data_IF_640826258639
#
_entry.id   IF_640826258639
#
_cell.length_a   1.000
_cell.length_b   1.000
_cell.length_c   1.000
_cell.angle_alpha   90.00
_cell.angle_beta   90.00
_cell.angle_gamma   90.00
#
_symmetry.space_group_name_H-M   'P 1'
#
loop_
_entity.id
_entity.type
_entity.pdbx_description
1 polymer ?
#
# COMPACT_ATOMS: atom_id res chain seq x y z
N UNK A 1 -19.66 6.79 -23.86
CA UNK A 1 -20.24 5.42 -23.52
C UNK A 1 -19.04 4.38 -23.41
N UNK A 2 -18.53 4.05 -24.87
CA UNK A 2 -17.24 3.53 -25.14
C UNK A 2 -16.15 4.04 -23.99
N UNK A 3 -16.10 4.82 -24.44
CA UNK A 3 -14.74 5.49 -24.12
C UNK A 3 -14.48 5.42 -22.07
N UNK A 4 -15.78 5.18 -21.80
CA UNK A 4 -15.47 5.03 -20.12
C UNK A 4 -15.42 3.87 -19.84
N UNK A 5 -16.05 2.81 -20.52
CA UNK A 5 -16.30 1.48 -20.50
C UNK A 5 -14.71 1.14 -20.79
N UNK A 6 -13.88 2.01 -21.16
CA UNK A 6 -12.46 1.99 -21.94
C UNK A 6 -11.80 1.82 -20.70
N UNK A 7 -12.04 2.94 -20.35
CA UNK A 7 -11.17 3.46 -18.93
C UNK A 7 -11.53 2.68 -17.59
N UNK A 8 -12.74 1.94 -17.60
CA UNK A 8 -12.88 1.34 -16.30
C UNK A 8 -11.89 0.04 -16.63
N UNK A 9 -12.09 -0.69 -17.27
CA UNK A 9 -11.30 -1.56 -17.55
C UNK A 9 -9.78 -1.51 -17.80
N UNK A 10 -9.05 -0.42 -18.30
CA UNK A 10 -7.84 -0.46 -17.90
C UNK A 10 -7.49 -0.02 -16.26
N UNK A 11 -8.38 0.61 -15.56
CA UNK A 11 -8.30 0.49 -13.90
C UNK A 11 -8.55 -0.32 -13.32
N UNK A 12 -9.09 -1.46 -13.84
CA UNK A 12 -9.31 -2.62 -13.22
C UNK A 12 -8.26 -3.73 -13.72
N UNK A 13 -7.61 -3.77 -14.72
CA UNK A 13 -6.44 -4.17 -15.22
C UNK A 13 -5.22 -3.95 -14.91
N UNK A 14 -4.91 -2.19 -14.49
CA UNK A 14 -3.50 -1.82 -13.60
C UNK A 14 -3.93 -2.06 -12.26
N UNK A 15 -5.18 -2.37 -11.56
CA UNK A 15 -5.73 -2.52 -10.12
C UNK A 15 -5.26 -4.05 -9.58
N UNK A 16 -5.79 -5.27 -10.34
CA UNK A 16 -4.80 -6.37 -10.38
C UNK A 16 -3.48 -6.57 -10.94
N UNK A 17 -2.85 -5.74 -11.65
CA UNK A 17 -1.72 -6.16 -11.44
C UNK A 17 -0.75 -5.45 -10.72
N UNK A 18 -0.90 -4.60 -10.02
CA UNK A 18 -1.00 -4.08 -8.51
C UNK A 18 -1.31 -4.73 -7.72
N UNK A 19 -2.33 -5.65 -7.15
CA UNK A 19 -2.53 -6.53 -6.10
C UNK A 19 -1.40 -7.84 -6.59
N UNK A 20 -1.65 -8.22 -7.90
CA UNK A 20 0.23 -9.56 -8.22
C UNK A 20 1.26 -8.94 -7.71
N UNK A 21 1.60 -7.75 -7.94
CA UNK A 21 2.90 -7.33 -7.46
C UNK A 21 3.48 -7.35 -6.61
N UNK A 22 2.28 -7.15 -5.30
CA UNK A 22 2.35 -7.17 -4.04
C UNK A 22 2.17 -7.98 -3.56
N UNK A 23 1.21 -9.31 -3.55
CA UNK A 23 1.23 -10.14 -2.92
C UNK A 23 2.25 -11.72 -3.68
N UNK A 24 2.98 -11.30 -4.94
CA UNK A 24 4.04 -12.01 -5.20
C UNK A 24 5.21 -11.58 -4.00
N UNK A 25 5.51 -10.21 -4.37
CA UNK A 25 6.65 -9.75 -3.34
C UNK A 25 6.71 -10.18 -1.93
N UNK A 26 5.56 -9.67 -1.52
CA UNK A 26 5.21 -10.08 0.46
C UNK A 26 4.71 -11.54 0.49
N UNK A 27 4.48 -12.33 -0.53
CA UNK A 27 3.59 -13.83 -0.15
C UNK A 27 2.60 -13.85 0.84
N UNK A 28 1.38 -12.84 0.21
CA UNK A 28 0.55 -12.67 0.99
C UNK A 28 -0.44 -12.81 -0.11
N UNK A 29 -1.77 -12.84 0.63
CA UNK A 29 -2.93 -12.81 -0.57
C UNK A 29 -3.85 -12.23 0.18
N UNK A 30 -4.19 -10.58 -0.52
CA UNK A 30 -4.67 -9.85 -0.10
C UNK A 30 -6.58 -9.89 -0.71
N UNK A 31 -7.64 -9.33 0.07
CA UNK A 31 -9.22 -9.35 -0.21
C UNK A 31 -9.16 -8.48 -1.40
N UNK A 32 -10.19 -8.92 -2.41
CA UNK A 32 -10.40 -8.55 -3.26
C UNK A 32 -10.71 -6.86 -3.52
N UNK A 33 -10.91 -6.08 -2.38
CA UNK A 33 -11.33 -4.98 -2.20
C UNK A 33 -9.68 -4.56 -2.24
N UNK A 34 -8.58 -4.02 -2.79
CA UNK A 34 -6.89 -3.55 -2.83
C UNK A 34 -7.25 -2.04 -1.93
N UNK A 35 -8.21 -1.24 -2.03
CA UNK A 35 -8.27 -0.01 -1.17
C UNK A 35 -8.66 -0.11 -0.03
N UNK A 36 -9.55 -0.94 0.45
CA UNK A 36 -9.38 -1.48 2.07
C UNK A 36 -8.14 -1.98 2.59
N UNK A 37 -7.19 -2.59 1.58
CA UNK A 37 -6.40 -3.10 2.28
C UNK A 37 -5.14 -2.28 2.40
N UNK A 38 -4.70 -1.37 1.24
CA UNK A 38 -4.01 -0.25 1.55
C UNK A 38 -4.31 0.80 2.25
N UNK A 39 -5.68 0.71 2.82
CA UNK A 39 -5.78 1.80 3.67
C UNK A 39 -5.20 2.56 5.06
N UNK A 40 -4.85 0.99 6.26
CA UNK A 40 -4.15 1.44 7.08
C UNK A 40 -2.37 1.67 7.15
N UNK A 41 -2.13 1.38 5.80
CA UNK A 41 -0.50 1.60 5.34
C UNK A 41 0.30 0.69 5.83
N UNK A 42 -0.04 -0.83 6.92
CA UNK A 42 0.83 -2.04 7.04
C UNK A 42 1.21 -2.68 6.17
N UNK A 43 0.13 -3.02 4.77
CA UNK A 43 0.95 -3.69 3.61
C UNK A 43 2.05 -2.46 2.49
N UNK A 44 1.81 -1.56 2.50
CA UNK A 44 2.98 -0.41 2.03
C UNK A 44 3.70 -0.59 3.13
N UNK A 45 3.81 -0.52 4.31
CA UNK A 45 5.16 -0.22 5.10
C UNK A 45 6.22 -1.68 4.72
N UNK A 46 5.21 -2.73 4.79
CA UNK A 46 6.29 -4.16 4.51
C UNK A 46 6.79 -3.58 2.77
N UNK A 47 5.99 -3.53 1.96
CA UNK A 47 6.59 -3.32 1.01
C UNK A 47 7.67 -2.80 0.44
N UNK A 48 7.80 -1.21 1.20
CA UNK A 48 9.03 -0.64 1.51
C UNK A 48 10.12 -1.35 2.02
N UNK A 49 9.85 -1.92 2.94
CA UNK A 49 10.82 -2.67 3.82
C UNK A 49 11.32 -4.00 2.66
N UNK A 50 10.35 -4.76 2.17
CA UNK A 50 10.95 -5.58 1.03
C UNK A 50 12.00 -5.05 -0.02
N UNK A 51 11.30 -3.82 -0.55
CA UNK A 51 12.41 -3.12 -1.39
C UNK A 51 13.74 -3.00 -0.79
N UNK A 52 14.05 -2.13 0.30
CA UNK A 52 14.96 -1.80 0.89
C UNK A 52 14.52 -1.93 2.30
N UNK A 53 15.69 -3.54 2.81
CA UNK A 53 15.39 -3.29 4.31
C UNK A 53 15.66 -2.47 5.07
N UNK A 54 14.89 -2.35 6.39
CA UNK A 54 14.54 -1.14 7.76
C UNK A 54 14.27 -0.18 6.95
N UNK A 55 13.45 0.29 6.00
CA UNK A 55 13.42 1.61 5.41
C UNK A 55 11.75 2.01 6.18
N UNK A 56 11.42 1.28 6.84
CA UNK A 56 10.34 1.92 7.74
C UNK A 56 10.75 1.04 9.23
N UNK A 57 11.09 1.68 10.58
CA UNK A 57 11.44 1.53 11.65
C UNK A 57 10.49 0.24 12.37
N UNK A 58 9.27 0.80 12.32
CA UNK A 58 8.34 0.34 13.25
C UNK A 58 7.02 0.78 12.22
N UNK A 59 6.49 -0.16 12.11
CA UNK A 59 5.20 -0.55 11.65
C UNK A 59 4.05 -1.25 12.65
N UNK A 60 2.61 -0.21 12.65
CA UNK A 60 1.73 -0.31 13.50
C UNK A 60 1.14 -1.71 13.29
N UNK A 61 0.25 -2.64 13.71
CA UNK A 61 -0.43 -3.68 12.93
C UNK A 61 -1.29 -4.09 14.09
N UNK A 62 -2.29 -4.52 13.28
CA UNK A 62 -3.49 -5.47 13.79
C UNK A 62 -3.09 -6.17 15.13
N UNK A 63 -4.06 -6.34 15.91
CA UNK A 63 -3.48 -7.73 16.90
C UNK A 63 -5.04 -8.43 16.97
N UNK A 64 -4.91 -9.71 17.07
CA UNK A 64 -6.47 -10.32 18.16
C UNK A 64 -6.91 -9.39 18.88
N UNK A 65 -6.17 -9.07 19.92
CA UNK A 65 -7.37 -8.29 20.85
C UNK A 65 -7.53 -6.71 20.92
N UNK A 66 -7.02 -6.28 19.44
CA UNK A 66 -7.51 -4.70 18.69
C UNK A 66 -6.92 -5.17 16.84
N UNK A 67 -8.60 -5.73 16.51
CA UNK A 67 -8.16 -5.93 15.65
C UNK A 67 -8.13 -4.57 14.38
N UNK A 68 -9.00 -3.65 14.83
CA UNK A 68 -8.72 -2.43 13.88
C UNK A 68 -7.24 -1.29 14.41
N UNK A 69 -6.63 -0.69 13.80
CA UNK A 69 -5.78 0.14 14.35
C UNK A 69 -6.73 1.63 14.24
N UNK A 70 -6.67 2.35 15.43
CA UNK A 70 -7.05 3.73 15.06
C UNK A 70 -6.90 4.28 13.85
N UNK A 71 -7.19 5.27 13.48
CA UNK A 71 -6.76 6.76 12.37
C UNK A 71 -5.27 7.16 12.36
N UNK A 72 -5.07 7.58 13.99
CA UNK A 72 -4.23 8.21 14.06
C UNK A 72 -2.78 6.99 13.94
N UNK A 73 -2.83 5.48 13.98
CA UNK A 73 -1.72 4.72 13.25
C UNK A 73 -2.01 4.41 12.20
N UNK A 74 -2.87 4.34 11.43
CA UNK A 74 -2.76 4.34 10.14
C UNK A 74 -2.60 5.17 9.52
N UNK A 75 -2.54 6.92 9.97
CA UNK A 75 -1.81 8.03 9.38
C UNK A 75 -0.59 7.76 9.45
N UNK A 76 -0.07 7.76 10.63
CA UNK A 76 1.49 6.85 11.21
C UNK A 76 2.30 6.26 10.20
N UNK A 77 1.53 4.96 9.69
CA UNK A 77 2.31 4.24 8.58
C UNK A 77 2.10 4.40 7.30
N UNK A 78 1.45 5.28 7.02
CA UNK A 78 1.19 6.12 5.64
C UNK A 78 2.30 7.20 5.66
N UNK A 79 2.63 7.98 6.68
CA UNK A 79 3.75 8.70 6.67
C UNK A 79 5.12 8.48 6.42
N UNK A 80 4.72 7.26 7.43
CA UNK A 80 6.56 6.45 6.83
C UNK A 80 6.75 5.73 5.93
N UNK A 81 6.26 5.24 5.53
CA UNK A 81 5.55 4.47 3.90
C UNK A 81 6.70 5.86 3.21
N UNK A 82 5.50 7.19 2.75
CA UNK A 82 6.10 8.27 2.38
C UNK A 82 7.17 8.77 2.37
N UNK A 83 8.08 8.69 3.85
CA UNK A 83 9.37 8.75 4.18
C UNK A 83 10.36 8.04 3.52
N UNK A 84 9.97 6.80 3.84
CA UNK A 84 10.58 5.27 3.09
C UNK A 84 10.82 6.04 1.68
N UNK A 85 9.55 6.11 1.13
CA UNK A 85 9.68 6.35 -0.56
C UNK A 85 10.53 7.50 -1.22
N UNK A 86 10.29 8.21 -0.24
CA UNK A 86 11.37 9.66 -0.42
C UNK A 86 13.28 9.56 -0.42
N UNK A 87 13.31 8.87 0.84
CA UNK A 87 14.86 8.05 1.40
C UNK A 87 15.48 6.93 0.07
N UNK A 88 14.50 5.92 -0.38
CA UNK A 88 14.35 5.17 -1.69
C UNK A 88 15.05 5.96 -2.97
N UNK A 89 14.29 7.35 -2.96
CA UNK A 89 14.61 8.25 -4.30
C UNK A 89 13.45 8.09 -5.46
N UNK A 90 12.11 7.55 -4.85
CA UNK A 90 10.88 7.81 -5.62
C UNK A 90 10.53 9.47 -5.28
N UNK A 91 10.96 10.07 -6.55
CA UNK A 91 10.13 11.31 -6.78
C UNK A 91 8.94 11.84 -6.52
N UNK A 92 9.05 13.09 -5.77
CA UNK A 92 7.89 13.59 -5.22
C UNK A 92 6.60 13.75 -5.72
N UNK A 93 6.90 14.19 -6.89
CA UNK A 93 5.79 13.60 -8.53
C UNK A 93 5.34 13.01 -8.17
N UNK A 94 5.48 11.44 -7.90
CA UNK A 94 5.11 10.41 -7.94
C UNK A 94 4.18 10.18 -6.68
N UNK A 95 4.30 11.16 -5.38
CA UNK A 95 3.94 10.32 -3.91
C UNK A 95 2.62 11.02 -4.00
N UNK A 96 1.74 10.33 -3.36
CA UNK A 96 0.06 10.84 -3.06
C UNK A 96 0.47 12.34 -1.98
N UNK A 97 0.24 13.28 -2.20
CA UNK A 97 -0.19 14.33 -1.42
C UNK A 97 -1.18 15.12 -1.43
#
# INVERSE_FOLDING_TARGET
>A
MRRKMEQLREELELTELLRDSIESRLKVVLPEDLGSSLMDGVVLCHLANHIRPRSVGSIHVPSPAVPKLSMAKCRRNVENFLDACRKIGVPQVKTFL
#
